data_IF_268858403048
#
_entry.id   IF_268858403048
#
_cell.length_a   1.000
_cell.length_b   1.000
_cell.length_c   1.000
_cell.angle_alpha   90.00
_cell.angle_beta   90.00
_cell.angle_gamma   90.00
#
_symmetry.space_group_name_H-M   'P 1'
#
loop_
_entity.id
_entity.type
_entity.pdbx_description
1 polymer ?
#
# COMPACT_ATOMS: atom_id res chain seq x y z
N UNK A 1 -12.66 11.97 16.90
CA UNK A 1 -12.94 10.81 15.75
C UNK A 1 -13.93 10.11 15.29
N UNK A 2 -14.90 10.13 14.47
CA UNK A 2 -15.84 9.64 14.30
C UNK A 2 -15.74 7.97 14.13
N UNK A 3 -16.95 6.93 14.81
CA UNK A 3 -16.03 5.19 14.56
C UNK A 3 -15.46 5.15 12.86
N UNK A 4 -16.62 5.87 11.85
CA UNK A 4 -16.42 5.83 10.51
C UNK A 4 -15.14 6.40 9.84
N UNK A 5 -14.17 7.06 11.08
CA UNK A 5 -13.05 7.69 10.45
C UNK A 5 -12.22 6.68 11.40
N UNK A 6 -12.48 6.16 12.24
CA UNK A 6 -11.22 5.07 12.63
C UNK A 6 -11.73 4.02 12.04
N UNK A 7 -12.42 3.49 11.37
CA UNK A 7 -12.23 2.26 10.84
C UNK A 7 -11.79 2.51 9.53
N UNK A 8 -12.58 3.63 8.21
CA UNK A 8 -11.33 3.99 7.20
C UNK A 8 -9.56 4.16 7.74
N UNK A 9 -9.54 4.53 8.81
CA UNK A 9 -7.86 4.45 9.07
C UNK A 9 -7.61 3.01 9.42
N UNK A 10 -7.86 2.38 9.77
CA UNK A 10 -8.09 1.06 10.04
C UNK A 10 -7.58 0.33 8.68
N UNK A 11 -8.77 0.29 7.90
CA UNK A 11 -8.55 -0.51 6.60
C UNK A 11 -7.50 0.18 5.72
N UNK A 12 -7.14 1.45 5.67
CA UNK A 12 -6.09 1.83 4.93
C UNK A 12 -4.59 1.76 5.02
N UNK A 13 -4.80 1.55 6.59
CA UNK A 13 -3.54 0.82 7.71
C UNK A 13 -3.14 -0.70 7.02
N UNK A 14 -4.46 -0.84 6.85
CA UNK A 14 -4.40 -2.52 6.50
C UNK A 14 -4.08 -2.95 5.01
N UNK A 15 -4.48 -2.14 4.10
CA UNK A 15 -4.14 -2.01 2.80
C UNK A 15 -2.38 -1.74 2.44
N UNK A 16 -2.13 -0.77 3.43
CA UNK A 16 -0.57 -0.40 3.03
C UNK A 16 0.27 -1.62 3.94
N UNK A 17 -0.47 -2.28 4.37
CA UNK A 17 0.70 -3.47 5.20
C UNK A 17 0.34 -4.57 4.29
N UNK A 18 -0.65 -4.85 3.46
CA UNK A 18 -0.79 -5.97 2.29
C UNK A 18 0.44 -5.45 1.14
N UNK A 19 0.49 -4.01 0.95
CA UNK A 19 1.50 -3.63 -0.28
C UNK A 19 2.63 -3.66 0.18
N UNK A 20 3.35 -3.71 1.47
CA UNK A 20 4.53 -4.17 2.39
C UNK A 20 4.37 -5.53 2.25
N UNK A 21 3.72 -6.58 2.52
CA UNK A 21 3.84 -7.73 2.54
C UNK A 21 4.54 -8.45 0.84
N UNK A 22 3.67 -7.60 0.00
CA UNK A 22 4.14 -7.92 -1.53
C UNK A 22 5.08 -7.94 -1.75
N UNK A 23 5.97 -6.63 -1.13
CA UNK A 23 7.56 -6.52 -1.21
C UNK A 23 8.13 -7.17 -1.01
N UNK A 24 8.12 -8.05 0.80
CA UNK A 24 8.77 -9.07 1.26
C UNK A 24 8.73 -10.42 0.58
N UNK A 25 7.59 -10.64 0.06
CA UNK A 25 7.30 -11.86 -0.54
C UNK A 25 8.06 -11.55 -1.84
N UNK A 26 8.26 -10.31 -2.69
CA UNK A 26 8.87 -10.14 -3.94
C UNK A 26 10.16 -10.78 -3.81
N UNK A 27 10.39 -9.62 -2.73
CA UNK A 27 12.03 -9.94 -2.37
C UNK A 27 12.58 -11.42 -1.78
N UNK A 28 11.76 -12.12 -0.67
CA UNK A 28 11.67 -13.74 -0.47
C UNK A 28 12.05 -14.74 -1.43
N UNK A 29 11.23 -14.16 -2.60
CA UNK A 29 11.02 -15.30 -3.85
C UNK A 29 11.33 -15.28 -5.36
N UNK A 30 11.86 -13.95 -5.54
CA UNK A 30 12.64 -13.62 -6.86
C UNK A 30 13.81 -13.02 -6.36
N UNK A 31 14.67 -13.79 -7.07
CA UNK A 31 16.07 -13.47 -7.03
C UNK A 31 15.92 -12.09 -8.90
N UNK A 32 16.07 -10.87 -8.12
CA UNK A 32 15.63 -10.25 -8.87
C UNK A 32 17.52 -9.24 -9.15
N UNK A 33 17.39 -8.89 -10.01
CA UNK A 33 18.59 -7.58 -9.95
C UNK A 33 17.99 -6.50 -9.86
N UNK A 34 18.96 -5.51 -9.25
CA UNK A 34 18.65 -4.25 -8.49
C UNK A 34 18.15 -3.42 -9.26
N UNK A 35 18.01 -3.37 -10.91
CA UNK A 35 17.61 -2.64 -11.26
C UNK A 35 15.87 -2.88 -11.36
N UNK A 36 15.06 -4.37 -11.56
CA UNK A 36 14.21 -4.73 -11.15
C UNK A 36 13.33 -4.83 -9.82
N UNK A 37 14.35 -5.12 -9.15
CA UNK A 37 13.67 -4.55 -7.67
C UNK A 37 13.55 -2.90 -7.07
N UNK A 38 14.02 -1.89 -7.87
CA UNK A 38 13.97 -0.58 -7.63
C UNK A 38 13.11 -0.19 -8.41
N UNK A 39 12.76 -0.47 -9.75
CA UNK A 39 11.50 -0.70 -10.38
C UNK A 39 10.10 -1.56 -9.43
N UNK A 40 10.03 -1.94 -8.72
CA UNK A 40 8.87 -3.10 -8.01
C UNK A 40 8.44 -2.09 -6.75
N UNK A 41 9.77 -1.72 -6.12
CA UNK A 41 9.72 -0.46 -5.02
C UNK A 41 9.15 0.69 -5.30
N UNK A 42 9.41 1.10 -6.62
CA UNK A 42 8.67 2.18 -6.93
C UNK A 42 7.54 2.17 -7.39
N UNK A 43 6.82 1.32 -8.02
CA UNK A 43 5.32 0.55 -8.45
C UNK A 43 4.49 0.58 -6.96
N UNK A 44 5.55 0.04 -5.77
CA UNK A 44 4.46 -0.71 -4.81
C UNK A 44 4.63 0.93 -4.15
N UNK A 45 5.18 1.86 -4.17
CA UNK A 45 4.95 3.25 -3.57
C UNK A 45 3.87 4.02 -4.59
N UNK A 46 3.83 4.35 -5.66
CA UNK A 46 2.59 4.62 -6.18
C UNK A 46 1.41 3.98 -6.62
N UNK A 47 1.42 2.76 -5.39
CA UNK A 47 0.36 2.17 -5.14
C UNK A 47 -0.34 2.62 -4.20
N UNK A 48 0.99 3.07 -3.40
CA UNK A 48 0.07 3.12 -1.93
C UNK A 48 -0.18 4.77 -2.14
N UNK A 49 0.73 5.33 -2.84
CA UNK A 49 0.27 7.25 -2.83
C UNK A 49 -1.09 6.75 -3.08
N UNK A 50 -1.53 6.01 -4.66
CA UNK A 50 -2.97 6.11 -5.32
C UNK A 50 -3.74 5.65 -3.97
N UNK A 51 -3.99 4.57 -3.28
CA UNK A 51 -4.76 4.50 -2.31
C UNK A 51 -4.81 5.34 -1.21
N UNK A 52 -3.73 6.51 -1.05
CA UNK A 52 -3.88 7.20 -0.22
C UNK A 52 -4.98 8.69 -0.88
N UNK A 53 -4.35 8.80 -1.93
CA UNK A 53 -5.33 10.01 -2.36
C UNK A 53 -6.71 9.38 -2.42
N UNK A 54 -6.90 8.28 -3.08
CA UNK A 54 -8.20 8.17 -3.35
C UNK A 54 -8.96 7.78 -2.25
N UNK A 55 -8.48 7.37 -0.75
CA UNK A 55 -9.10 7.39 0.30
C UNK A 55 -9.74 8.64 0.79
N UNK A 56 -8.70 9.70 0.41
CA UNK A 56 -9.42 11.25 0.71
C UNK A 56 -10.71 11.65 0.24
N UNK A 57 -11.48 10.68 -0.80
CA UNK A 57 -12.42 11.38 -2.03
C UNK A 57 -13.36 9.94 -1.34
N UNK A 58 -13.10 9.18 -0.47
CA UNK A 58 -13.63 8.07 0.10
C UNK A 58 -14.51 8.62 1.62
N UNK A 59 -15.59 9.67 1.12
CA UNK A 59 -16.75 9.56 2.59
C UNK A 59 -17.66 7.99 2.90
N UNK A 60 -17.24 7.59 3.84
CA UNK A 60 -17.90 6.30 4.41
C UNK A 60 -19.03 6.48 5.24
N UNK A 61 -19.66 6.54 4.11
CA UNK A 61 -21.52 6.89 4.47
C UNK A 61 -22.09 5.65 5.41
#
# INVERSE_FOLDING_TARGET
MDIQEKIKAELIKEINSNIDNIYDFIESRYSLDAHYQEQIIQKLNELKDVVYKSSQFCELT
#
